data_IF_316187297939
#
_entry.id   IF_316187297939
#
_cell.length_a   1.000
_cell.length_b   1.000
_cell.length_c   1.000
_cell.angle_alpha   90.00
_cell.angle_beta   90.00
_cell.angle_gamma   90.00
#
_symmetry.space_group_name_H-M   'P 1'
#
loop_
_entity.id
_entity.type
_entity.pdbx_description
1 polymer ?
#
# COMPACT_ATOMS: atom_id res chain seq x y z
N UNK A 1 -1.00 20.81 -0.78
CA UNK A 1 -2.42 19.76 -0.60
C UNK A 1 -1.74 18.34 -0.68
N UNK A 2 -1.04 18.18 -1.76
CA UNK A 2 -0.15 16.85 -2.01
C UNK A 2 0.97 15.71 -0.96
N UNK A 3 1.12 16.69 -0.69
CA UNK A 3 1.99 16.55 0.86
C UNK A 3 1.39 16.04 2.23
N UNK A 4 0.28 16.77 2.29
CA UNK A 4 -0.73 16.21 3.45
C UNK A 4 -1.13 15.27 3.01
N UNK A 5 -1.75 14.43 1.93
CA UNK A 5 -2.31 13.42 1.42
C UNK A 5 -1.27 12.40 1.04
N UNK A 6 -0.64 12.45 1.05
CA UNK A 6 0.59 11.57 1.06
C UNK A 6 1.07 11.03 2.70
N UNK A 7 1.17 11.84 3.40
CA UNK A 7 1.29 11.40 4.63
C UNK A 7 0.32 10.95 5.44
N UNK A 8 -0.81 11.32 5.19
CA UNK A 8 -1.90 10.66 5.33
C UNK A 8 -2.43 9.43 5.17
N UNK A 9 -1.89 9.41 3.66
CA UNK A 9 -1.97 7.82 3.22
C UNK A 9 -0.98 6.72 3.78
N UNK A 10 0.23 7.38 3.98
CA UNK A 10 1.01 6.65 5.04
C UNK A 10 0.81 6.24 6.77
N UNK A 11 0.14 7.03 7.06
CA UNK A 11 -0.17 7.53 8.44
C UNK A 11 -1.57 5.85 8.35
N UNK A 12 -2.76 6.16 7.51
CA UNK A 12 -3.68 5.11 7.37
C UNK A 12 -3.05 4.39 6.94
N UNK A 13 -2.18 3.52 5.53
CA UNK A 13 -1.88 2.70 5.70
C UNK A 13 -1.06 1.48 6.56
N UNK A 14 -0.44 2.51 7.50
CA UNK A 14 0.13 1.66 8.27
C UNK A 14 -0.51 1.26 9.33
N UNK A 15 -1.36 1.70 9.83
CA UNK A 15 -2.51 1.80 10.60
C UNK A 15 -3.38 0.42 10.14
N UNK A 16 -3.15 0.29 8.78
CA UNK A 16 -4.12 -0.78 8.22
C UNK A 16 -3.28 -1.81 8.22
N UNK A 17 -2.19 -2.06 8.74
CA UNK A 17 -0.64 -3.23 8.17
C UNK A 17 -1.37 -3.87 9.96
N UNK A 18 -1.29 -3.14 10.81
CA UNK A 18 -1.80 -3.47 12.27
C UNK A 18 -2.87 -3.76 12.54
N UNK A 19 -4.27 -3.76 11.92
CA UNK A 19 -5.31 -4.17 11.75
C UNK A 19 -5.21 -5.60 10.76
N UNK A 20 -4.98 -5.59 9.76
CA UNK A 20 -4.56 -6.80 8.72
C UNK A 20 -4.10 -7.73 9.74
N UNK A 21 -2.73 -7.78 10.17
CA UNK A 21 -2.09 -8.21 10.97
C UNK A 21 -2.49 -8.95 12.12
N UNK A 22 -3.46 -8.20 12.91
CA UNK A 22 -4.55 -8.42 13.90
C UNK A 22 -5.96 -9.83 13.36
N UNK A 23 -5.73 -9.26 12.17
CA UNK A 23 -7.05 -10.24 11.30
C UNK A 23 -6.79 -11.67 10.50
N UNK A 24 -5.41 -11.22 10.14
CA UNK A 24 -5.11 -12.38 9.50
C UNK A 24 -4.68 -13.66 10.51
N UNK A 25 -4.06 -12.99 11.47
CA UNK A 25 -3.84 -14.39 12.62
C UNK A 25 -5.36 -14.81 13.02
N UNK A 26 -6.69 -14.70 12.54
CA UNK A 26 -7.55 -14.98 13.50
C UNK A 26 -8.60 -15.67 12.67
N UNK A 27 -8.61 -15.17 11.38
CA UNK A 27 -9.12 -15.68 10.30
C UNK A 27 -8.53 -16.44 9.08
N UNK A 28 -7.01 -16.20 8.84
CA UNK A 28 -6.50 -16.62 8.02
C UNK A 28 -6.78 -15.92 6.77
N UNK A 29 -5.19 -15.53 5.98
CA UNK A 29 -5.07 -14.78 4.62
C UNK A 29 -6.59 -14.20 4.03
N UNK A 30 -6.88 -15.61 3.38
CA UNK A 30 -7.98 -16.02 1.89
C UNK A 30 -9.32 -14.60 2.87
N UNK A 31 -9.43 -15.49 3.82
CA UNK A 31 -10.99 -14.94 4.41
C UNK A 31 -10.44 -13.49 4.86
N UNK A 32 -9.76 -12.66 5.66
CA UNK A 32 -9.22 -11.63 5.97
C UNK A 32 -9.69 -10.60 4.44
N UNK A 33 -8.45 -11.50 3.32
CA UNK A 33 -8.86 -10.85 2.02
C UNK A 33 -10.30 -10.40 1.55
N UNK A 34 -10.87 -11.62 1.36
CA UNK A 34 -12.35 -11.49 1.60
C UNK A 34 -13.56 -10.64 2.51
N UNK A 35 -13.09 -10.50 3.48
CA UNK A 35 -14.13 -9.46 3.91
C UNK A 35 -13.17 -7.96 4.20
N UNK A 36 -12.27 -7.92 3.67
CA UNK A 36 -11.81 -6.36 3.76
C UNK A 36 -12.12 -5.44 2.33
N UNK A 37 -11.55 -6.79 1.56
CA UNK A 37 -12.05 -6.12 -0.08
C UNK A 37 -13.74 -5.95 0.18
N UNK A 38 -14.41 -6.59 0.44
CA UNK A 38 -15.77 -6.79 0.53
C UNK A 38 -16.31 -5.03 0.86
N UNK A 39 -15.85 -4.80 2.03
CA UNK A 39 -16.09 -3.91 2.97
C UNK A 39 -15.73 -2.35 2.14
N UNK A 40 -14.34 -2.73 1.60
CA UNK A 40 -13.63 -1.65 1.03
C UNK A 40 -14.96 -0.90 0.19
N UNK A 41 -15.03 -2.36 -1.30
CA UNK A 41 -15.51 -2.36 -2.02
C UNK A 41 -17.30 -1.47 -1.75
N UNK A 42 -17.44 -2.09 -0.33
CA UNK A 42 -19.14 -1.46 0.04
C UNK A 42 -19.09 -0.09 0.01
N UNK A 43 -18.10 0.38 0.71
CA UNK A 43 -17.51 2.23 1.19
C UNK A 43 -17.31 3.01 0.16
N UNK A 44 -16.57 2.02 -1.26
CA UNK A 44 -16.68 2.96 -2.33
C UNK A 44 -17.88 3.19 -3.01
N UNK A 45 -18.80 1.78 -2.75
CA UNK A 45 -20.28 2.38 -4.04
C UNK A 45 -20.71 3.17 -3.07
N UNK A 46 -20.84 3.16 -1.37
CA UNK A 46 -21.92 4.22 -0.75
C UNK A 46 -20.92 5.59 -1.40
N UNK A 47 -19.65 5.94 -1.52
CA UNK A 47 -18.83 7.17 -1.54
C UNK A 47 -18.87 8.15 -3.23
N UNK A 48 -19.52 6.91 -4.19
CA UNK A 48 -19.95 7.57 -5.49
C UNK A 48 -21.11 7.35 -6.07
N UNK A 49 -22.36 6.58 -5.03
CA UNK A 49 -23.66 6.89 -4.51
C UNK A 49 -23.65 8.81 -4.08
N UNK A 50 -22.94 9.07 -2.89
CA UNK A 50 -23.03 9.72 -2.37
C UNK A 50 -22.77 11.05 -2.79
N UNK A 51 -21.40 10.93 -3.49
CA UNK A 51 -21.01 12.09 -4.53
C UNK A 51 -21.43 12.46 -5.90
N UNK A 52 -22.65 11.83 -6.76
CA UNK A 52 -23.26 11.59 -7.52
C UNK A 52 -22.48 11.96 -8.79
N UNK A 53 -20.61 11.42 -8.66
CA UNK A 53 -20.00 11.59 -9.85
C UNK A 53 -20.26 10.66 -11.25
N UNK A 54 -20.65 11.16 -12.48
CA UNK A 54 -20.89 10.86 -13.78
C UNK A 54 -19.67 10.31 -13.90
N UNK A 55 -19.11 8.81 -14.56
CA UNK A 55 -18.22 8.40 -14.88
C UNK A 55 -17.10 8.84 -16.18
N UNK A 56 -16.59 8.98 -16.72
CA UNK A 56 -15.87 9.07 -17.86
C UNK A 56 -15.99 8.31 -18.91
N UNK A 57 -16.79 9.02 -20.04
CA UNK A 57 -17.07 8.02 -21.31
C UNK A 57 -15.98 7.38 -22.05
N UNK A 58 -14.20 7.97 -22.07
CA UNK A 58 -13.40 7.67 -22.34
C UNK A 58 -12.75 6.24 -21.95
N UNK A 59 -13.14 5.20 -23.28
CA UNK A 59 -12.82 4.17 -23.24
C UNK A 59 -11.01 3.76 -22.79
N UNK A 60 -10.58 4.66 -23.66
CA UNK A 60 -8.67 4.65 -23.15
C UNK A 60 -8.46 4.79 -21.77
N UNK A 61 -9.34 5.28 -20.56
CA UNK A 61 -9.27 5.37 -19.19
C UNK A 61 -9.32 4.52 -18.80
N UNK A 62 -10.57 3.49 -19.37
CA UNK A 62 -11.29 2.36 -18.64
C UNK A 62 -10.53 1.40 -18.27
N UNK A 63 -9.58 1.26 -19.78
CA UNK A 63 -8.18 0.40 -20.07
C UNK A 63 -7.51 0.56 -19.71
N UNK A 64 -6.97 1.88 -18.96
CA UNK A 64 -6.09 1.93 -18.57
C UNK A 64 -6.44 1.59 -16.50
N UNK A 65 -7.29 2.15 -15.90
CA UNK A 65 -7.77 1.34 -15.38
C UNK A 65 -7.41 0.05 -14.66
N UNK A 66 -8.43 -0.93 -15.58
CA UNK A 66 -7.66 -2.09 -15.64
C UNK A 66 -6.57 -2.84 -15.69
N UNK A 67 -5.44 -1.95 -16.29
CA UNK A 67 -4.43 -2.34 -16.06
C UNK A 67 -3.69 -2.24 -15.11
N UNK A 68 -4.23 -0.77 -14.20
CA UNK A 68 -3.96 -1.13 -12.93
C UNK A 68 -4.43 -1.77 -11.95
N UNK A 69 -5.67 -2.41 -12.64
CA UNK A 69 -5.91 -3.63 -11.49
C UNK A 69 -5.63 -4.89 -11.47
N UNK A 70 -4.95 -5.28 -12.68
CA UNK A 70 -4.17 -6.01 -12.98
C UNK A 70 -2.59 -6.29 -12.55
N UNK A 71 -1.79 -4.99 -12.19
CA UNK A 71 -0.79 -4.54 -11.54
C UNK A 71 -1.13 -4.67 -10.06
N UNK A 72 -2.27 -4.64 -9.54
CA UNK A 72 -2.61 -4.32 -8.31
C UNK A 72 -2.94 -5.56 -7.52
N UNK A 73 -3.82 -6.52 -8.20
CA UNK A 73 -3.78 -7.88 -8.17
C UNK A 73 -2.32 -8.61 -8.31
N UNK A 74 -1.53 -8.39 -9.15
CA UNK A 74 0.00 -9.36 -8.99
C UNK A 74 0.84 -9.02 -8.22
N UNK A 75 0.59 -7.22 -7.81
CA UNK A 75 1.86 -6.70 -6.51
C UNK A 75 1.25 -7.24 -5.63
N UNK A 76 -0.11 -7.48 -5.44
CA UNK A 76 -0.69 -8.15 -3.78
C UNK A 76 -0.30 -9.96 -3.92
N UNK A 77 -0.63 -10.45 -4.74
CA UNK A 77 -0.27 -11.94 -4.77
C UNK A 77 1.18 -11.90 -4.41
N UNK A 78 1.62 -11.46 -5.24
CA UNK A 78 3.35 -11.33 -5.05
C UNK A 78 4.13 -11.01 -3.77
N UNK A 79 3.43 -9.89 -3.02
CA UNK A 79 3.89 -9.49 -1.75
C UNK A 79 3.52 -10.64 -0.75
N UNK A 80 2.03 -11.16 -1.31
CA UNK A 80 2.02 -12.70 0.29
C UNK A 80 2.94 -13.18 -0.17
N UNK A 81 3.11 -14.23 -1.10
CA UNK A 81 4.09 -14.87 -1.34
C UNK A 81 5.43 -14.55 -0.88
N UNK A 82 5.83 -13.21 -1.09
CA UNK A 82 6.93 -13.01 -0.81
C UNK A 82 7.12 -13.10 0.93
N UNK A 83 6.00 -12.58 1.64
CA UNK A 83 5.74 -12.99 3.52
C UNK A 83 5.89 -13.88 3.45
N UNK A 84 5.27 -14.94 3.01
CA UNK A 84 5.18 -16.45 2.98
C UNK A 84 6.54 -17.31 3.04
N UNK A 85 7.26 -16.79 2.40
CA UNK A 85 8.18 -17.54 2.16
C UNK A 85 9.98 -16.60 2.55
N UNK A 86 9.79 -15.81 2.37
CA UNK A 86 10.72 -14.72 2.89
C UNK A 86 10.54 -14.32 4.58
N UNK A 87 11.76 -13.51 4.84
CA UNK A 87 11.93 -12.59 5.87
C UNK A 87 11.28 -11.48 5.88
N UNK A 88 10.44 -10.97 6.86
CA UNK A 88 10.04 -9.77 6.72
C UNK A 88 11.11 -8.46 6.62
N UNK A 89 12.01 -8.66 7.32
CA UNK A 89 12.86 -7.80 7.31
C UNK A 89 13.71 -7.93 5.93
N UNK A 90 13.26 -8.43 4.95
CA UNK A 90 14.21 -7.86 3.83
C UNK A 90 13.01 -7.58 2.67
N UNK A 91 12.00 -7.98 2.97
CA UNK A 91 10.86 -8.37 2.09
C UNK A 91 10.40 -7.07 2.44
N UNK A 92 9.72 -6.27 3.52
CA UNK A 92 9.24 -5.15 3.35
C UNK A 92 9.78 -4.07 2.75
N UNK A 93 11.15 -3.54 3.05
CA UNK A 93 11.66 -2.36 2.47
C UNK A 93 12.01 -2.64 1.05
N UNK A 94 12.11 -3.72 0.60
CA UNK A 94 11.79 -4.35 -0.87
C UNK A 94 10.45 -3.72 -1.44
N UNK A 95 9.55 -4.58 -0.91
CA UNK A 95 8.56 -3.62 -1.32
C UNK A 95 8.14 -2.49 -0.97
N UNK A 96 8.37 -2.18 -0.42
CA UNK A 96 8.25 -0.45 -0.46
C UNK A 96 9.16 0.49 -1.62
N UNK A 97 10.07 -0.20 -2.00
CA UNK A 97 10.85 0.14 -3.54
C UNK A 97 9.81 0.51 -4.39
N UNK A 98 8.59 0.59 -4.35
CA UNK A 98 7.34 0.55 -5.08
C UNK A 98 7.50 2.13 -5.38
N UNK A 99 7.50 3.01 -4.10
CA UNK A 99 7.95 4.03 -4.71
C UNK A 99 8.96 4.64 -5.49
N UNK A 100 10.30 3.56 -5.37
CA UNK A 100 11.14 4.07 -6.50
C UNK A 100 11.12 4.30 -7.97
N UNK A 101 10.20 3.07 -8.16
CA UNK A 101 9.70 2.14 -9.32
C UNK A 101 8.75 3.05 -10.16
N UNK A 102 7.69 4.27 -9.27
CA UNK A 102 6.67 4.86 -9.19
C UNK A 102 7.51 6.49 -10.13
N UNK A 103 8.81 6.77 -9.57
CA UNK A 103 9.33 7.92 -9.37
C UNK A 103 9.86 8.07 -10.79
N UNK A 104 10.62 6.75 -11.19
CA UNK A 104 11.61 6.43 -12.21
C UNK A 104 10.74 6.49 -13.38
N UNK A 105 9.38 5.95 -13.46
CA UNK A 105 8.61 6.35 -14.37
C UNK A 105 7.89 7.44 -14.41
N UNK A 106 7.28 8.10 -13.38
CA UNK A 106 6.66 9.43 -13.65
C UNK A 106 7.79 10.26 -14.02
N UNK A 107 8.67 10.41 -13.93
CA UNK A 107 10.06 11.32 -14.18
C UNK A 107 10.37 10.94 -16.16
N UNK A 108 10.11 9.94 -16.18
CA UNK A 108 10.46 9.39 -17.64
C UNK A 108 8.89 9.77 -18.29
N UNK A 109 8.22 9.62 -17.71
CA UNK A 109 6.93 10.13 -18.77
C UNK A 109 6.97 11.76 -18.62
N UNK A 110 7.99 12.48 -18.26
CA UNK A 110 7.53 14.22 -18.51
C UNK A 110 7.63 14.94 -16.91
N UNK A 111 7.19 14.19 -16.01
CA UNK A 111 7.17 15.26 -14.40
C UNK A 111 8.47 15.45 -14.10
N UNK A 112 9.05 16.85 -13.75
CA UNK A 112 9.57 17.94 -13.37
C UNK A 112 9.69 18.49 -11.97
N UNK A 113 9.29 17.50 -10.88
CA UNK A 113 9.70 17.95 -9.51
C UNK A 113 10.57 19.11 -9.14
N UNK A 114 11.22 19.92 -8.50
CA UNK A 114 12.26 20.03 -8.10
C UNK A 114 13.28 19.52 -7.65
N UNK A 115 14.71 20.02 -7.47
CA UNK A 115 15.74 19.09 -7.28
C UNK A 115 15.53 18.71 -6.12
N UNK A 116 15.19 19.65 -4.96
CA UNK A 116 15.35 19.50 -3.56
C UNK A 116 14.30 18.63 -3.31
N UNK A 117 13.23 18.32 -3.83
CA UNK A 117 11.97 17.45 -3.82
C UNK A 117 12.42 16.16 -4.30
N UNK A 118 13.13 15.79 -5.14
CA UNK A 118 13.70 14.55 -5.71
C UNK A 118 14.60 14.13 -4.70
N UNK A 119 15.82 14.87 -4.21
CA UNK A 119 16.72 14.65 -3.09
C UNK A 119 15.70 14.06 -2.01
N UNK A 120 14.74 15.21 -1.26
CA UNK A 120 14.04 14.62 -0.30
C UNK A 120 13.31 13.23 -0.71
N UNK A 121 12.81 13.16 -2.04
CA UNK A 121 12.06 11.79 -1.81
C UNK A 121 13.04 10.04 -1.94
N UNK A 122 14.19 10.45 -2.68
CA UNK A 122 15.78 9.15 -2.25
C UNK A 122 15.62 9.69 -0.81
N UNK A 123 15.96 10.44 0.30
CA UNK A 123 16.59 10.48 1.38
C UNK A 123 15.45 9.46 2.52
N UNK A 124 14.09 9.92 1.98
CA UNK A 124 12.67 9.12 2.38
C UNK A 124 12.89 8.08 2.52
N UNK A 125 13.21 7.36 0.93
CA UNK A 125 13.55 5.68 0.65
C UNK A 125 14.33 5.50 1.65
N UNK A 126 15.93 6.29 1.63
CA UNK A 126 16.38 5.73 2.40
C UNK A 126 15.97 5.18 3.88
N UNK A 127 15.38 6.36 4.59
CA UNK A 127 15.50 6.25 5.75
C UNK A 127 14.33 5.30 5.96
N UNK A 128 13.19 5.15 5.10
CA UNK A 128 12.38 3.73 5.32
C UNK A 128 13.03 2.61 5.07
N UNK A 129 13.96 2.40 4.24
CA UNK A 129 14.83 0.94 4.49
C UNK A 129 15.32 0.67 5.92
N UNK A 130 16.05 2.09 6.51
CA UNK A 130 17.12 1.82 7.58
C UNK A 130 15.93 1.66 8.94
N UNK A 131 14.79 2.36 8.92
CA UNK A 131 13.58 1.89 9.81
C UNK A 131 13.00 0.67 10.01
N UNK A 132 12.67 -0.08 8.90
CA UNK A 132 12.39 -1.76 8.20
C UNK A 132 13.45 -2.42 8.77
N UNK A 133 15.01 -1.92 8.79
CA UNK A 133 15.96 -3.13 8.92
C UNK A 133 15.76 -3.52 10.57
N UNK A 134 15.31 -4.88 10.24
CA UNK A 134 15.52 -5.71 11.87
C UNK A 134 16.91 -6.10 12.24
N UNK A 135 16.90 -6.07 13.30
CA UNK A 135 18.09 -6.62 14.32
C UNK A 135 17.60 -7.89 14.68
N UNK A 136 17.03 -9.29 13.51
CA UNK A 136 16.53 -10.41 13.57
C UNK A 136 17.95 -11.42 14.25
N UNK A 137 18.26 -12.19 14.61
CA UNK A 137 19.39 -12.74 14.44
C UNK A 137 18.70 -14.67 13.58
N UNK A 138 17.68 -14.62 13.02
CA UNK A 138 17.60 -14.97 12.23
C UNK A 138 17.81 -14.95 10.79
N UNK A 139 18.30 -16.31 10.39
CA UNK A 139 19.02 -16.44 9.16
C UNK A 139 18.00 -15.93 8.31
N UNK A 140 18.01 -14.47 7.53
CA UNK A 140 17.28 -13.82 6.68
C UNK A 140 17.07 -14.63 5.25
N UNK A 141 15.79 -15.26 5.23
CA UNK A 141 15.62 -16.40 4.09
C UNK A 141 15.43 -15.39 2.57
N UNK A 142 16.23 -15.29 2.16
CA UNK A 142 16.21 -14.44 0.71
C UNK A 142 15.31 -15.07 -0.66
N UNK A 143 14.30 -16.10 -0.25
CA UNK A 143 13.55 -16.54 -0.81
C UNK A 143 12.34 -15.71 -1.73
N UNK A 144 11.66 -15.00 -0.44
CA UNK A 144 11.19 -13.71 -1.01
C UNK A 144 11.24 -12.72 -1.44
N UNK A 145 12.83 -12.74 -1.77
CA UNK A 145 13.15 -11.59 -2.62
C UNK A 145 12.49 -11.45 -4.42
N UNK A 146 12.37 -12.27 -4.90
CA UNK A 146 12.25 -12.15 -6.26
C UNK A 146 10.83 -11.60 -6.36
N UNK A 147 9.85 -12.04 -5.38
CA UNK A 147 8.69 -11.97 -5.22
C UNK A 147 8.13 -10.64 -4.67
N UNK A 148 9.06 -10.04 -3.63
CA UNK A 148 8.95 -8.87 -3.07
C UNK A 148 9.61 -7.55 -4.05
N UNK A 149 10.89 -7.60 -5.02
CA UNK A 149 10.92 -7.06 -6.15
C UNK A 149 9.86 -7.09 -7.48
N UNK A 150 9.04 -8.10 -7.95
CA UNK A 150 7.88 -8.13 -8.73
C UNK A 150 6.53 -7.27 -8.25
N UNK A 151 6.25 -7.28 -6.84
CA UNK A 151 5.72 -7.10 -6.08
C UNK A 151 5.83 -4.96 -6.59
N UNK A 152 7.30 -5.01 -5.99
CA UNK A 152 7.44 -3.28 -6.22
C UNK A 152 7.34 -2.72 -7.42
N UNK A 153 7.50 -3.46 -8.70
CA UNK A 153 7.57 -3.11 -9.61
C UNK A 153 5.96 -2.77 -10.30
N UNK A 154 5.50 -3.85 -9.78
CA UNK A 154 4.08 -4.27 -10.02
C UNK A 154 2.99 -2.93 -9.39
N UNK A 155 2.97 -2.61 -8.16
CA UNK A 155 2.77 -1.39 -7.38
C UNK A 155 3.17 0.18 -8.00
N UNK A 156 4.34 -0.10 -7.94
CA UNK A 156 5.11 1.29 -8.72
C UNK A 156 4.24 1.55 -10.21
N UNK A 157 4.12 0.32 -10.90
CA UNK A 157 3.74 0.82 -12.32
C UNK A 157 2.20 1.18 -12.16
N UNK A 158 1.17 0.42 -11.10
CA UNK A 158 0.01 0.79 -11.00
C UNK A 158 -0.19 2.17 -10.47
N UNK A 159 1.05 2.75 -9.42
CA UNK A 159 0.45 3.95 -8.70
C UNK A 159 1.31 5.35 -9.86
N UNK A 160 1.73 5.02 -10.72
CA UNK A 160 2.50 5.85 -11.92
C UNK A 160 1.30 5.99 -12.66
N UNK A 161 0.34 4.85 -13.27
CA UNK A 161 -0.25 5.06 -14.28
C UNK A 161 -1.67 5.38 -13.62
N UNK A 162 -1.66 5.59 -12.03
CA UNK A 162 -3.18 6.50 -11.84
C UNK A 162 -2.27 7.85 -11.39
N UNK A 163 -1.27 8.14 -11.94
CA UNK A 163 -1.18 9.83 -11.83
C UNK A 163 -2.04 10.25 -12.77
N UNK A 164 -1.66 9.33 -14.29
CA UNK A 164 -2.93 9.86 -15.56
C UNK A 164 -4.18 9.72 -15.41
N UNK A 165 -5.21 8.85 -14.45
CA UNK A 165 -5.69 8.30 -14.72
C UNK A 165 -6.84 9.56 -13.49
N UNK A 166 -6.42 9.25 -12.43
CA UNK A 166 -6.92 9.90 -11.45
C UNK A 166 -7.50 11.38 -11.69
N UNK A 167 -6.74 12.52 -12.31
CA UNK A 167 -7.13 13.91 -12.96
C UNK A 167 -8.67 13.64 -13.40
N UNK A 168 -8.42 12.66 -14.43
CA UNK A 168 -9.46 12.86 -15.12
C UNK A 168 -10.71 12.10 -14.97
N UNK A 169 -10.41 10.70 -14.05
CA UNK A 169 -11.71 10.25 -13.27
C UNK A 169 -11.96 10.84 -11.59
N UNK A 170 -11.27 11.16 -11.37
CA UNK A 170 -11.63 11.77 -9.88
C UNK A 170 -10.68 10.63 -8.80
N UNK A 171 -11.02 10.93 -7.72
CA UNK A 171 -9.87 9.74 -6.93
C UNK A 171 -10.70 8.54 -6.94
N UNK A 172 -12.18 8.60 -6.97
CA UNK A 172 -12.78 7.33 -6.20
C UNK A 172 -13.28 6.29 -7.49
N UNK A 173 -13.53 6.78 -8.48
CA UNK A 173 -13.94 5.47 -9.76
C UNK A 173 -12.42 4.91 -10.18
N UNK A 174 -11.15 5.29 -10.26
CA UNK A 174 -10.16 4.19 -10.60
C UNK A 174 -10.18 3.02 -9.39
N UNK A 175 -10.79 3.29 -8.12
CA UNK A 175 -10.53 2.66 -6.96
C UNK A 175 -11.96 1.31 -7.02
N UNK A 176 -13.26 2.04 -7.53
CA UNK A 176 -14.04 0.71 -7.89
C UNK A 176 -13.24 -0.17 -8.49
N UNK A 177 -12.59 0.06 -9.90
CA UNK A 177 -12.33 -1.29 -10.95
C UNK A 177 -11.21 -2.01 -9.65
N UNK A 178 -10.11 -1.48 -9.15
CA UNK A 178 -9.18 -1.79 -8.11
C UNK A 178 -9.78 -2.89 -6.98
N UNK A 179 -10.36 -2.43 -6.96
CA UNK A 179 -11.47 -3.02 -5.27
C UNK A 179 -12.51 -4.31 -6.22
N UNK A 180 -13.15 -3.99 -7.20
CA UNK A 180 -13.61 -5.34 -8.07
C UNK A 180 -12.71 -6.37 -8.01
N UNK A 181 -11.50 -6.19 -9.13
CA UNK A 181 -10.36 -7.21 -8.97
C UNK A 181 -9.98 -7.36 -8.45
N UNK A 182 -10.14 -6.95 -7.20
CA UNK A 182 -9.20 -7.51 -5.72
C UNK A 182 -9.77 -8.25 -5.25
N UNK A 183 -10.91 -7.79 -5.46
CA UNK A 183 -12.42 -9.12 -4.51
C UNK A 183 -12.29 -10.35 -5.36
N UNK A 184 -12.92 -10.35 -6.93
CA UNK A 184 -12.28 -11.42 -7.26
C UNK A 184 -11.25 -12.26 -7.42
N UNK A 185 -10.25 -11.71 -7.38
CA UNK A 185 -8.94 -12.41 -7.08
C UNK A 185 -9.17 -13.14 -5.80
N UNK A 186 -9.44 -12.57 -4.73
CA UNK A 186 -9.79 -12.81 -3.23
C UNK A 186 -10.69 -14.07 -2.57
N UNK A 187 -11.84 -14.04 -3.76
CA UNK A 187 -12.88 -15.02 -3.92
C UNK A 187 -12.20 -15.90 -4.39
N UNK A 188 -11.77 -15.86 -5.70
CA UNK A 188 -11.14 -17.40 -6.46
C UNK A 188 -10.15 -18.11 -5.57
N UNK A 189 -9.18 -16.93 -5.12
CA UNK A 189 -8.32 -17.42 -3.84
C UNK A 189 -8.81 -18.76 -2.78
N UNK A 190 -9.66 -18.25 -2.22
CA UNK A 190 -10.88 -19.01 -1.09
C UNK A 190 -12.06 -19.89 -1.31
N UNK A 191 -11.95 -19.59 -2.76
CA UNK A 191 -12.75 -20.76 -3.45
C UNK A 191 -12.02 -22.14 -3.67
N UNK A 192 -10.83 -21.88 -4.01
CA UNK A 192 -9.64 -23.01 -4.22
C UNK A 192 -9.43 -23.14 -3.15
N UNK A 193 -9.12 -22.61 -1.80
CA UNK A 193 -8.11 -23.22 -0.72
C UNK A 193 -9.39 -24.08 -0.07
N UNK A 194 -10.77 -23.09 -0.35
CA UNK A 194 -12.25 -24.14 0.27
C UNK A 194 -12.09 -25.76 -0.10
N UNK A 195 -11.96 -25.49 -1.79
CA UNK A 195 -12.14 -26.88 -2.52
C UNK A 195 -10.91 -27.97 -2.25
N UNK A 196 -9.86 -26.98 -1.93
CA UNK A 196 -8.52 -28.16 -1.77
C UNK A 196 -8.45 -28.58 0.38
N UNK A 197 -9.47 -28.22 1.10
CA UNK A 197 -9.09 -27.88 2.65
C UNK A 197 -8.54 -27.36 3.36
N UNK A 198 -8.08 -26.75 2.66
CA UNK A 198 -6.67 -25.99 3.18
C UNK A 198 -6.48 -24.62 4.02
N UNK A 199 -7.93 -24.02 3.99
CA UNK A 199 -8.33 -23.41 5.01
C UNK A 199 -7.99 -22.53 6.64
N UNK A 200 -7.66 -22.21 6.86
CA UNK A 200 -6.94 -21.74 8.22
C UNK A 200 -8.32 -22.23 9.41
N UNK A 201 -8.17 -23.17 10.53
CA UNK A 201 -9.03 -22.31 11.19
C UNK A 201 -9.23 -20.95 11.86
N UNK A 202 -11.04 -20.52 12.21
CA UNK A 202 -10.93 -18.97 13.10
C UNK A 202 -10.58 -19.65 14.26
N UNK A 203 -9.75 -19.21 15.28
CA UNK A 203 -9.20 -18.78 16.06
C UNK A 203 -10.23 -18.13 17.39
N UNK A 204 -10.46 -16.69 16.98
CA UNK A 204 -11.30 -15.83 17.63
C UNK A 204 -12.32 -15.15 16.78
N UNK A 205 -13.79 -15.47 17.35
CA UNK A 205 -14.69 -14.87 16.25
C UNK A 205 -14.91 -13.35 16.75
N UNK A 206 -14.57 -13.04 18.21
CA UNK A 206 -14.97 -11.64 19.18
C UNK A 206 -14.79 -10.55 17.89
N UNK A 207 -12.95 -10.40 18.11
CA UNK A 207 -12.62 -9.22 17.46
C UNK A 207 -12.48 -9.08 15.28
N UNK A 208 -13.17 -9.96 14.99
CA UNK A 208 -13.01 -10.10 13.67
C UNK A 208 -13.57 -9.05 12.93
N UNK A 209 -15.12 -8.48 13.25
CA UNK A 209 -15.22 -7.64 13.08
C UNK A 209 -15.10 -6.03 13.43
N UNK A 210 -14.54 -5.81 14.45
CA UNK A 210 -13.70 -4.20 14.74
C UNK A 210 -12.55 -4.26 13.68
N UNK A 211 -11.49 -5.51 13.59
CA UNK A 211 -10.39 -5.50 12.60
C UNK A 211 -10.77 -4.65 11.58
N UNK A 212 -11.85 -5.67 10.34
CA UNK A 212 -12.31 -5.60 9.63
C UNK A 212 -12.50 -4.15 9.35
N UNK A 213 -13.35 -3.82 10.08
CA UNK A 213 -13.95 -2.16 9.95
C UNK A 213 -12.79 -1.39 10.27
N UNK A 214 -11.64 -1.42 10.97
CA UNK A 214 -10.73 -0.59 11.42
C UNK A 214 -10.16 -1.27 9.67
N UNK A 215 -9.46 -2.11 9.07
CA UNK A 215 -9.07 -1.97 8.04
C UNK A 215 -9.49 -1.26 6.75
N UNK A 216 -11.40 -1.41 6.84
CA UNK A 216 -12.12 -1.30 5.90
C UNK A 216 -11.97 0.47 5.91
N UNK A 217 -11.86 1.12 7.70
CA UNK A 217 -11.72 2.59 7.35
C UNK A 217 -10.77 3.25 6.65
N UNK A 218 -8.90 2.56 7.63
CA UNK A 218 -8.15 3.32 7.56
C UNK A 218 -7.49 2.78 5.86
N UNK A 219 -7.86 1.75 5.19
CA UNK A 219 -7.37 1.59 4.00
C UNK A 219 -8.02 2.42 2.77
N UNK A 220 -9.37 2.87 2.94
CA UNK A 220 -10.11 3.43 2.34
C UNK A 220 -9.89 5.35 2.60
N UNK A 221 -9.62 5.36 3.93
CA UNK A 221 -8.98 6.77 3.43
C UNK A 221 -7.75 6.83 2.79
N UNK A 222 -6.41 6.41 3.24
CA UNK A 222 -5.63 5.88 2.51
C UNK A 222 -5.82 6.57 1.33
N UNK A 223 -6.13 5.25 0.26
CA UNK A 223 -6.34 5.35 -0.76
C UNK A 223 -6.88 6.47 -1.71
N UNK A 224 -8.18 6.94 -0.92
CA UNK A 224 -8.69 8.28 -1.08
C UNK A 224 -7.91 9.88 -1.16
N UNK A 225 -6.99 9.35 0.21
CA UNK A 225 -5.85 10.47 0.44
C UNK A 225 -4.80 10.27 -0.91
N UNK A 226 -4.27 9.39 -0.96
CA UNK A 226 -3.81 8.81 -2.37
C UNK A 226 -4.14 9.35 -3.90
N UNK A 227 -5.20 9.45 -3.68
CA UNK A 227 -5.76 9.91 -5.06
C UNK A 227 -6.10 10.95 -5.18
N UNK A 228 -6.18 12.00 -3.82
CA UNK A 228 -7.05 13.36 -3.69
C UNK A 228 -5.11 14.01 -4.11
N UNK A 229 -3.77 13.44 -3.74
CA UNK A 229 -2.63 13.92 -3.45
C UNK A 229 -2.52 14.49 -5.04
N UNK A 230 -2.50 12.56 -5.87
CA UNK A 230 -1.87 12.99 -7.15
C UNK A 230 -2.91 13.56 -7.76
N UNK A 231 -3.82 13.88 -7.76
CA UNK A 231 -4.21 15.27 -8.54
C UNK A 231 -3.71 16.43 -8.08
N UNK A 232 -3.29 16.32 -7.01
CA UNK A 232 -2.58 17.91 -6.43
C UNK A 232 -1.18 18.21 -6.42
N UNK A 233 -0.50 17.36 -6.87
CA UNK A 233 0.85 17.13 -6.82
C UNK A 233 1.82 16.34 -7.86
N UNK A 234 2.70 16.25 -8.02
CA UNK A 234 3.56 15.07 -8.81
C UNK A 234 3.61 13.85 -7.91
N UNK A 235 2.69 12.86 -8.61
CA UNK A 235 3.20 11.43 -8.40
C UNK A 235 3.73 11.09 -7.67
N UNK A 236 5.49 11.51 -8.07
CA UNK A 236 6.72 11.05 -7.88
C UNK A 236 6.88 12.05 -5.83
N UNK A 237 6.25 12.31 -5.69
CA UNK A 237 6.24 12.99 -4.58
C UNK A 237 4.98 12.43 -3.10
N UNK A 238 4.01 12.46 -4.00
CA UNK A 238 3.09 11.50 -3.11
C UNK A 238 3.30 10.37 -2.78
N UNK A 239 3.81 9.18 -3.95
CA UNK A 239 3.80 8.21 -3.71
C UNK A 239 5.63 7.70 -2.60
N UNK A 240 6.10 9.08 -2.81
CA UNK A 240 7.47 8.90 -1.77
C UNK A 240 7.19 8.91 -0.54
N UNK A 241 6.15 10.15 -0.35
CA UNK A 241 5.82 10.28 1.21
C UNK A 241 4.57 8.78 1.85
N UNK A 242 4.08 8.10 0.77
CA UNK A 242 3.19 7.18 0.95
C UNK A 242 3.41 5.76 1.48
N UNK A 243 5.04 5.95 0.70
CA UNK A 243 5.69 4.37 0.90
C UNK A 243 6.61 4.69 2.55
N UNK A 244 5.98 5.77 3.05
CA UNK A 244 6.52 5.93 4.81
C UNK A 244 5.45 4.60 5.31
N UNK A 245 4.63 4.14 4.79
CA UNK A 245 3.95 3.94 5.73
C UNK A 245 4.07 2.45 6.54
N UNK A 246 5.46 2.19 5.85
CA UNK A 246 5.94 0.91 6.16
C UNK A 246 7.24 1.71 7.82
N UNK A 247 7.38 3.14 8.02
CA UNK A 247 7.90 3.32 8.63
C UNK A 247 7.12 3.61 10.16
N UNK A 248 5.87 4.00 9.66
CA UNK A 248 4.81 3.99 10.26
C UNK A 248 3.82 2.97 11.25
N UNK A 249 4.27 1.63 10.35
CA UNK A 249 3.56 0.55 10.45
C UNK A 249 4.86 -0.38 11.99
N UNK A 250 5.86 0.01 11.62
CA UNK A 250 7.11 0.35 12.76
C UNK A 250 7.07 0.71 14.08
N UNK A 251 6.75 1.90 13.82
CA UNK A 251 6.67 2.76 14.92
C UNK A 251 5.49 2.47 16.16
N UNK A 252 4.16 2.17 14.97
CA UNK A 252 2.95 1.78 15.70
C UNK A 252 3.31 0.32 16.51
N UNK A 253 4.15 -0.50 15.80
CA UNK A 253 4.36 -1.58 16.78
C UNK A 253 4.93 -1.80 17.60
N UNK A 254 5.81 -0.80 17.79
CA UNK A 254 7.02 -0.04 18.85
C UNK A 254 6.69 0.18 19.82
N UNK A 255 5.06 1.04 19.68
CA UNK A 255 4.17 1.83 20.28
C UNK A 255 3.27 0.47 21.23
N UNK A 256 2.72 -0.15 20.75
CA UNK A 256 1.53 -1.60 20.93
C UNK A 256 2.04 -2.55 21.57
N UNK A 257 3.55 -3.25 21.03
CA UNK A 257 3.94 -4.05 21.55
C UNK A 257 5.47 -3.94 22.43
N UNK A 258 5.63 -2.31 22.31
CA UNK A 258 6.65 -2.22 23.27
C UNK A 258 8.14 -3.11 22.99
N UNK A 259 8.36 -3.38 21.58
CA UNK A 259 8.97 -3.63 21.07
C UNK A 259 10.97 -2.38 21.68
N UNK A 260 11.92 -2.55 21.78
CA UNK A 260 12.87 -1.66 21.84
C UNK A 260 13.30 -1.20 20.41
N UNK A 261 13.01 0.03 19.82
CA UNK A 261 13.70 -0.13 18.67
C UNK A 261 15.21 -0.01 18.44
N UNK A 262 16.08 -0.47 17.48
CA UNK A 262 18.11 -0.12 17.21
C UNK A 262 18.19 1.23 17.21
N UNK A 263 19.45 1.30 17.52
CA UNK A 263 19.98 2.92 17.03
C UNK A 263 19.98 3.25 15.65
N UNK A 264 19.89 1.95 14.72
CA UNK A 264 20.02 2.47 13.16
C UNK A 264 18.03 2.59 12.58
N UNK A 265 17.31 1.81 13.49
CA UNK A 265 16.16 2.38 13.50
C UNK A 265 15.84 3.94 13.67
N UNK A 266 16.30 4.17 14.82
CA UNK A 266 16.39 5.98 15.42
C UNK A 266 16.84 6.57 14.04
N UNK A 267 18.22 6.38 13.74
CA UNK A 267 18.73 6.75 12.41
C UNK A 267 17.42 6.98 11.72
N UNK A 268 17.26 5.77 11.26
CA UNK A 268 16.00 6.01 9.79
C UNK A 268 14.74 6.86 10.39
N UNK A 269 14.48 7.31 11.10
CA UNK A 269 13.45 8.16 11.85
C UNK A 269 14.27 9.41 11.27
N UNK A 270 15.17 9.64 11.69
CA UNK A 270 15.95 10.88 11.61
C UNK A 270 16.10 11.53 10.32
N UNK A 271 16.39 10.52 9.46
CA UNK A 271 16.93 10.76 7.67
C UNK A 271 15.15 11.04 7.32
N UNK A 272 14.57 10.03 7.67
CA UNK A 272 12.46 10.54 7.27
C UNK A 272 12.17 12.10 7.23
N UNK A 273 12.30 12.26 8.97
CA UNK A 273 12.30 13.68 9.17
C UNK A 273 12.43 14.70 8.11
N UNK A 274 13.93 14.51 7.77
CA UNK A 274 14.87 15.32 6.67
C UNK A 274 14.10 15.19 5.16
N UNK A 275 13.68 14.11 5.20
CA UNK A 275 13.62 14.08 3.65
C UNK A 275 12.10 14.83 3.31
N UNK A 276 11.33 14.79 4.59
CA UNK A 276 10.08 15.52 4.75
C UNK A 276 10.36 16.88 4.38
N UNK A 277 11.20 17.39 5.45
CA UNK A 277 11.38 18.39 4.75
C UNK A 277 11.89 18.68 3.36
N UNK A 278 12.88 18.13 2.85
CA UNK A 278 13.05 18.50 1.45
C UNK A 278 12.35 18.53 0.67
N UNK A 279 11.45 17.39 0.78
CA UNK A 279 10.29 17.64 -0.05
C UNK A 279 9.43 18.46 0.14
N UNK A 280 9.26 19.26 1.28
CA UNK A 280 8.25 20.36 1.72
C UNK A 280 8.76 21.42 0.68
N UNK A 281 10.07 21.76 0.39
CA UNK A 281 11.04 23.01 -0.11
C UNK A 281 10.06 23.10 -1.45
#
# INVERSE_FOLDING_TARGET
MGIFCGLLAALSWGTTDVFIMGLTRRVGTSRALVYTQLGCLLTICLLLLAQHQTPTSNPKLWLLVLGCGVCHVAGMLLMYRAFEIGSLALVSPIGSGFAVVTALLALASGERPAAAALLGALILCCGVVLVTRSHSDQKATMAGVPHAIGSAFAFGAMFWALGFVTPHMGPVWPLLVLRLMALSSAVFTFLIQKRRNTLEPITDKKRIWPLTLGVVATDTIAWIAFNVGVRSDYTTIVTALASLYSAVTVVIAWGLFRERLAPSQWTGVAVIFLGILLVSI
#
